data_IF_540766341210
#
_entry.id   IF_540766341210
#
_cell.length_a   1.000
_cell.length_b   1.000
_cell.length_c   1.000
_cell.angle_alpha   90.00
_cell.angle_beta   90.00
_cell.angle_gamma   90.00
#
_symmetry.space_group_name_H-M   'P 1'
#
loop_
_entity.id
_entity.type
_entity.pdbx_description
1 polymer ?
#
# COMPACT_ATOMS: atom_id res chain seq x y z
N UNK A 1 -15.32 -23.48 -15.44
CA UNK A 1 -14.84 -22.74 -14.96
C UNK A 1 -14.41 -22.27 -14.55
N UNK A 2 -13.50 -21.88 -14.05
CA UNK A 2 -13.42 -21.02 -13.15
C UNK A 2 -12.80 -20.01 -13.17
N UNK A 3 -12.87 -19.43 -12.58
CA UNK A 3 -13.04 -18.05 -11.96
C UNK A 3 -11.60 -17.51 -12.16
N UNK A 4 -11.33 -16.63 -13.02
CA UNK A 4 -10.24 -16.02 -12.71
C UNK A 4 -9.94 -14.99 -12.45
N UNK A 5 -11.05 -14.41 -11.52
CA UNK A 5 -10.86 -13.16 -11.67
C UNK A 5 -10.76 -12.58 -10.35
N UNK A 6 -10.42 -13.17 -9.49
CA UNK A 6 -10.63 -13.25 -8.12
C UNK A 6 -9.29 -12.70 -7.52
N UNK A 7 -7.93 -12.30 -8.28
CA UNK A 7 -6.81 -13.08 -7.61
C UNK A 7 -6.31 -11.68 -6.31
N UNK A 8 -6.02 -11.85 -5.41
CA UNK A 8 -5.81 -11.02 -4.58
C UNK A 8 -4.20 -11.29 -3.85
N UNK A 9 -3.68 -10.46 -3.50
CA UNK A 9 -2.62 -9.79 -2.88
C UNK A 9 -3.00 -9.70 -1.48
N UNK A 10 -1.70 -10.43 -0.32
CA UNK A 10 -2.06 -10.14 0.95
C UNK A 10 -0.78 -8.95 1.20
N UNK A 11 -1.01 -8.09 1.88
CA UNK A 11 -0.10 -7.01 2.13
C UNK A 11 -0.09 -6.75 3.56
N UNK A 12 0.90 -5.94 3.84
CA UNK A 12 1.05 -5.65 5.24
C UNK A 12 1.33 -4.13 5.35
N UNK A 13 0.40 -3.15 5.96
CA UNK A 13 0.11 -1.98 5.93
C UNK A 13 0.65 -1.66 7.55
N UNK A 14 1.17 -1.17 7.67
CA UNK A 14 1.41 -0.42 9.14
C UNK A 14 1.67 -2.27 10.50
N UNK A 15 1.60 -2.84 9.42
CA UNK A 15 1.94 -4.55 10.20
C UNK A 15 0.92 -5.04 10.26
N UNK A 16 -0.58 -3.99 9.27
CA UNK A 16 -1.45 -4.80 9.60
C UNK A 16 -2.13 -5.64 8.62
N UNK A 17 -2.48 -6.81 8.18
CA UNK A 17 -2.58 -7.79 7.10
C UNK A 17 -4.19 -7.11 6.49
N UNK A 18 -3.53 -7.08 4.85
CA UNK A 18 -4.56 -6.36 4.16
C UNK A 18 -4.74 -7.03 2.87
N UNK A 19 -5.52 -7.35 2.97
CA UNK A 19 -6.03 -8.03 1.07
C UNK A 19 -6.48 -7.41 -0.09
N UNK A 20 -5.70 -6.83 -1.01
CA UNK A 20 -6.02 -6.34 -2.38
C UNK A 20 -6.17 -6.82 -3.55
N UNK A 21 -6.85 -6.71 -4.17
CA UNK A 21 -7.59 -6.88 -5.00
C UNK A 21 -6.37 -7.11 -6.43
N UNK A 22 -5.57 -7.71 -7.32
CA UNK A 22 -4.11 -8.03 -7.61
C UNK A 22 -5.24 -7.67 -9.13
N UNK A 23 -4.07 -6.63 -10.38
CA UNK A 23 -3.09 -6.43 -9.59
C UNK A 23 -3.31 -4.99 -8.72
N UNK A 24 -2.08 -4.10 -8.13
CA UNK A 24 -2.75 -3.43 -6.84
C UNK A 24 -1.09 -2.60 -6.88
N UNK A 25 -1.66 -1.18 -6.27
CA UNK A 25 -0.69 -0.39 -6.71
C UNK A 25 -0.18 0.27 -5.14
N UNK A 26 0.93 0.78 -5.09
CA UNK A 26 1.19 1.76 -3.52
C UNK A 26 -0.72 2.69 -3.49
N UNK A 27 -0.97 3.04 -4.44
CA UNK A 27 -1.42 3.97 -3.89
C UNK A 27 -3.00 3.09 -3.84
N UNK A 28 -3.59 2.14 -4.40
CA UNK A 28 -4.54 1.19 -3.96
C UNK A 28 -4.07 0.88 -2.32
N UNK A 29 -2.98 0.15 -1.73
CA UNK A 29 -3.04 0.41 -0.35
C UNK A 29 -3.10 1.58 0.20
N UNK A 30 -2.62 2.46 -0.14
CA UNK A 30 -2.72 3.85 0.49
C UNK A 30 -4.55 4.27 0.82
N UNK A 31 -5.15 4.17 -0.93
CA UNK A 31 -6.89 3.92 -0.14
C UNK A 31 -7.31 3.48 0.54
N UNK A 32 -7.03 2.36 0.48
CA UNK A 32 -7.42 0.98 1.84
C UNK A 32 -7.10 1.09 3.07
N UNK A 33 -6.36 2.09 3.36
CA UNK A 33 -5.63 2.77 4.46
C UNK A 33 -6.85 3.92 4.77
N UNK A 34 -7.14 4.50 3.78
CA UNK A 34 -8.20 5.72 4.45
C UNK A 34 -7.10 6.93 4.82
N UNK A 35 -5.68 7.02 4.62
CA UNK A 35 -4.75 7.51 5.25
C UNK A 35 -5.34 9.05 4.55
N UNK A 36 -5.25 10.02 4.66
CA UNK A 36 -5.23 11.45 4.40
C UNK A 36 -3.78 12.07 4.29
N UNK A 37 -3.31 12.85 3.38
CA UNK A 37 -1.75 13.30 3.34
C UNK A 37 -1.99 14.28 4.49
N UNK A 38 -0.57 14.91 4.62
CA UNK A 38 0.73 14.56 4.46
C UNK A 38 0.94 13.17 4.98
N UNK A 39 1.86 12.37 4.37
CA UNK A 39 2.37 11.41 4.73
C UNK A 39 3.63 10.81 4.12
N UNK A 40 4.35 9.60 4.64
CA UNK A 40 5.38 9.29 3.69
C UNK A 40 5.06 8.19 3.46
N UNK A 41 5.60 7.41 2.40
CA UNK A 41 4.88 5.57 2.17
C UNK A 41 6.75 5.26 2.18
N UNK A 42 6.51 3.95 2.54
CA UNK A 42 8.11 3.19 2.04
C UNK A 42 6.91 1.54 1.98
N UNK A 43 8.01 0.78 1.23
CA UNK A 43 7.57 -0.62 0.51
C UNK A 43 8.28 -1.40 1.10
N UNK A 44 8.41 -2.32 1.94
CA UNK A 44 9.96 -3.18 2.56
C UNK A 44 11.24 -2.33 2.43
N UNK A 45 10.87 -1.12 3.34
CA UNK A 45 11.89 -0.39 4.12
C UNK A 45 12.31 0.50 2.87
N UNK A 46 11.86 0.65 1.83
CA UNK A 46 12.44 1.78 0.84
C UNK A 46 11.24 3.26 0.27
N UNK A 47 11.82 3.95 0.38
CA UNK A 47 10.93 4.88 0.60
C UNK A 47 10.38 4.83 -1.07
N UNK A 48 8.94 5.40 -1.41
CA UNK A 48 8.39 6.01 -2.78
C UNK A 48 8.14 7.01 -2.70
N UNK A 49 8.12 8.26 -3.54
CA UNK A 49 8.04 9.08 -3.88
C UNK A 49 6.57 9.48 -3.98
N UNK A 50 5.80 10.27 -3.41
CA UNK A 50 4.50 10.39 -3.98
C UNK A 50 4.18 10.43 -5.48
N UNK A 51 4.63 10.19 -6.43
CA UNK A 51 4.77 10.79 -7.83
C UNK A 51 5.16 9.37 -8.64
N UNK A 52 5.25 8.45 -7.77
CA UNK A 52 5.63 6.75 -7.85
C UNK A 52 4.11 6.38 -7.53
N UNK A 53 3.75 6.73 -6.78
CA UNK A 53 2.71 6.17 -5.59
C UNK A 53 1.75 4.90 -6.75
N UNK A 54 1.25 5.70 -7.75
CA UNK A 54 0.11 4.98 -8.22
C UNK A 54 1.16 4.00 -9.80
N UNK A 55 2.17 4.06 -9.40
CA UNK A 55 3.40 3.11 -10.85
C UNK A 55 3.89 2.23 -9.71
N UNK A 56 3.86 1.95 -8.80
CA UNK A 56 4.24 1.48 -7.52
C UNK A 56 3.75 0.24 -7.22
N UNK A 57 4.14 -1.17 -8.77
CA UNK A 57 3.25 -2.33 -8.19
C UNK A 57 3.66 -3.20 -7.06
N UNK A 58 2.15 -3.59 -6.01
CA UNK A 58 2.87 -4.58 -4.72
C UNK A 58 3.02 -5.91 -5.19
N UNK A 59 3.34 -6.70 -4.48
CA UNK A 59 3.37 -7.80 -4.98
C UNK A 59 2.92 -8.52 -3.01
N UNK A 60 2.62 -9.89 -3.27
CA UNK A 60 1.91 -10.53 -2.31
C UNK A 60 3.05 -10.86 -1.19
N UNK A 61 2.97 -10.07 0.23
CA UNK A 61 4.25 -10.29 1.34
C UNK A 61 4.40 -9.04 1.69
N UNK A 62 4.28 -7.83 0.49
CA UNK A 62 5.21 -6.30 0.70
C UNK A 62 4.56 -5.68 1.91
N UNK A 63 5.79 -4.95 2.46
CA UNK A 63 5.20 -4.76 4.11
C UNK A 63 5.44 -3.02 3.73
N UNK A 64 4.22 -2.60 3.79
CA UNK A 64 3.55 -1.01 3.69
C UNK A 64 4.38 -0.01 4.66
N UNK A 65 4.35 0.48 4.60
CA UNK A 65 4.60 1.62 5.82
C UNK A 65 4.14 2.96 5.47
N UNK A 66 3.37 3.51 6.09
CA UNK A 66 2.70 4.90 5.53
C UNK A 66 2.94 5.71 7.13
N UNK A 67 3.65 7.02 6.86
CA UNK A 67 4.50 8.04 8.07
C UNK A 67 3.59 8.56 8.06
N UNK A 68 3.19 9.34 8.77
CA UNK A 68 2.51 10.54 9.10
C UNK A 68 3.55 11.50 9.94
N UNK A 69 3.32 12.84 9.67
CA UNK A 69 4.30 13.36 10.46
C UNK A 69 3.61 13.81 11.20
N UNK A 70 4.39 14.27 12.38
CA UNK A 70 4.17 14.18 13.79
C UNK A 70 3.92 16.06 13.79
N UNK A 71 2.98 16.38 14.02
CA UNK A 71 2.68 17.70 14.13
C UNK A 71 3.27 18.37 15.58
N UNK A 72 4.17 18.99 16.06
CA UNK A 72 3.93 19.56 17.28
C UNK A 72 3.20 19.99 17.68
N UNK A 73 2.86 19.98 18.24
CA UNK A 73 1.35 20.37 19.03
C UNK A 73 0.80 21.64 19.86
#
# INVERSE_FOLDING_TARGET
MHDMTSATIQVWINQISTELNAPATLSDAIAAADLKPPFAAAVNMQFVPKKNHAHHLLQAGDKIELIVPVTGG
#
